data_IF_470037012751
#
_entry.id   IF_470037012751
#
_cell.length_a   1.000
_cell.length_b   1.000
_cell.length_c   1.000
_cell.angle_alpha   90.00
_cell.angle_beta   90.00
_cell.angle_gamma   90.00
#
_symmetry.space_group_name_H-M   'P 1'
#
loop_
_entity.id
_entity.type
_entity.pdbx_description
1 polymer ?
#
# COMPACT_ATOMS: atom_id res chain seq x y z
N UNK A 1 -2.37 -20.55 -20.44
CA UNK A 1 -3.42 -20.83 -20.37
C UNK A 1 -4.44 -21.66 -21.72
N UNK A 2 -5.65 -22.49 -21.73
CA UNK A 2 -6.14 -22.81 -21.94
C UNK A 2 -7.78 -23.06 -21.53
N UNK A 3 -8.59 -22.51 -22.81
CA UNK A 3 -9.95 -23.03 -22.21
C UNK A 3 -10.24 -24.87 -22.85
N UNK A 4 -10.35 -25.75 -22.19
CA UNK A 4 -10.51 -27.28 -22.54
C UNK A 4 -12.15 -27.33 -22.83
N UNK A 5 -13.24 -26.44 -22.39
CA UNK A 5 -14.12 -26.40 -22.70
C UNK A 5 -15.12 -24.78 -22.30
N UNK A 6 -16.29 -24.95 -22.46
CA UNK A 6 -17.19 -23.80 -21.99
C UNK A 6 -16.84 -23.20 -20.24
N UNK A 7 -16.66 -24.37 -19.71
CA UNK A 7 -16.56 -24.38 -18.33
C UNK A 7 -15.51 -24.35 -17.77
N UNK A 8 -14.34 -25.20 -18.12
CA UNK A 8 -12.73 -25.66 -17.65
C UNK A 8 -11.96 -24.57 -18.57
N UNK A 9 -10.74 -24.04 -17.45
CA UNK A 9 -10.09 -23.40 -17.89
C UNK A 9 -8.95 -24.44 -17.13
N UNK A 10 -7.81 -24.69 -18.24
CA UNK A 10 -6.47 -24.97 -17.78
C UNK A 10 -5.42 -23.98 -17.71
N UNK A 11 -4.90 -23.97 -16.40
CA UNK A 11 -4.04 -22.79 -16.02
C UNK A 11 -2.41 -24.03 -15.94
N UNK A 12 -1.84 -23.87 -16.92
CA UNK A 12 -0.35 -24.97 -17.14
C UNK A 12 0.85 -23.58 -16.55
N UNK A 13 1.53 -23.68 -15.17
CA UNK A 13 2.54 -23.10 -14.66
C UNK A 13 3.62 -23.83 -14.76
N UNK A 14 4.67 -22.64 -14.88
CA UNK A 14 6.16 -23.09 -14.92
C UNK A 14 6.39 -23.77 -13.55
N UNK A 15 5.97 -23.43 -12.62
CA UNK A 15 6.33 -24.18 -11.19
C UNK A 15 5.53 -24.48 -10.49
N UNK A 16 5.63 -25.28 -9.06
CA UNK A 16 4.20 -25.14 -8.17
C UNK A 16 4.06 -23.43 -7.65
N UNK A 17 3.06 -23.34 -7.39
CA UNK A 17 2.96 -22.16 -6.96
C UNK A 17 1.57 -22.27 -6.01
N UNK A 18 1.82 -22.21 -4.92
CA UNK A 18 0.67 -22.84 -4.20
C UNK A 18 -0.59 -21.42 -3.97
N UNK A 19 0.12 -20.22 -3.96
CA UNK A 19 -0.50 -19.06 -4.16
C UNK A 19 -1.12 -18.54 -4.94
N UNK A 20 -1.03 -19.30 -6.16
CA UNK A 20 -2.02 -19.32 -7.56
C UNK A 20 -3.11 -18.78 -7.55
N UNK A 21 -3.92 -19.16 -7.15
CA UNK A 21 -5.50 -18.66 -6.18
C UNK A 21 -5.69 -17.90 -5.82
N UNK A 22 -4.54 -17.65 -4.61
CA UNK A 22 -5.04 -15.97 -4.43
C UNK A 22 -4.72 -15.16 -5.30
N UNK A 23 -3.40 -14.98 -6.16
CA UNK A 23 -3.43 -14.08 -7.18
C UNK A 23 -4.79 -14.18 -7.78
N UNK A 24 -5.15 -15.10 -8.55
CA UNK A 24 -6.25 -15.16 -9.06
C UNK A 24 -7.52 -14.44 -8.59
N UNK A 25 -7.84 -13.76 -7.45
CA UNK A 25 -8.28 -12.96 -6.37
C UNK A 25 -8.51 -11.65 -6.57
N UNK A 26 -7.11 -10.58 -7.38
CA UNK A 26 -6.65 -9.60 -7.81
C UNK A 26 -8.06 -9.26 -9.24
N UNK A 27 -7.88 -8.08 -8.88
CA UNK A 27 -8.99 -7.95 -9.70
C UNK A 27 -8.28 -7.80 -11.53
N UNK A 28 -6.66 -7.23 -11.76
CA UNK A 28 -5.89 -7.78 -13.11
C UNK A 28 -6.33 -9.32 -13.53
N UNK A 29 -6.72 -10.05 -12.50
CA UNK A 29 -7.29 -11.52 -13.41
C UNK A 29 -9.06 -11.76 -13.54
N UNK A 30 -9.72 -10.49 -13.41
CA UNK A 30 -10.83 -10.35 -13.50
C UNK A 30 -11.26 -10.84 -15.49
N UNK A 31 -12.07 -11.32 -15.50
CA UNK A 31 -12.41 -11.51 -16.80
C UNK A 31 -12.79 -10.54 -17.61
N UNK A 32 -12.98 -10.16 -18.81
CA UNK A 32 -13.33 -9.14 -19.77
C UNK A 32 -13.99 -9.45 -20.91
N UNK A 33 -15.13 -9.08 -20.93
CA UNK A 33 -15.84 -9.36 -22.43
C UNK A 33 -15.13 -9.20 -23.59
N UNK A 34 -14.77 -10.27 -24.43
CA UNK A 34 -13.68 -9.73 -25.63
C UNK A 34 -14.17 -9.29 -26.86
N UNK A 35 -15.57 -9.66 -26.65
CA UNK A 35 -16.42 -9.13 -28.52
C UNK A 35 -16.65 -7.98 -28.34
N UNK A 36 -16.80 -7.45 -26.58
CA UNK A 36 -17.25 -5.66 -26.65
C UNK A 36 -16.04 -5.04 -26.40
N UNK A 37 -14.74 -5.14 -26.16
CA UNK A 37 -13.35 -4.88 -26.02
C UNK A 37 -13.09 -4.70 -27.67
N UNK A 38 -12.92 -5.57 -28.49
CA UNK A 38 -12.93 -5.61 -29.58
C UNK A 38 -13.51 -4.73 -30.58
N UNK A 39 -14.95 -4.33 -30.42
CA UNK A 39 -16.15 -4.41 -30.82
C UNK A 39 -16.19 -1.96 -30.61
N UNK A 40 -15.36 -1.99 -29.54
CA UNK A 40 -15.64 -0.60 -28.52
C UNK A 40 -14.34 -0.64 -27.62
N UNK A 41 -13.50 -0.20 -28.20
CA UNK A 41 -12.33 -0.12 -27.42
C UNK A 41 -12.35 0.95 -26.46
N UNK A 42 -11.80 1.06 -25.78
CA UNK A 42 -12.41 1.95 -24.50
C UNK A 42 -13.65 2.07 -23.54
N UNK A 43 -14.48 1.06 -24.05
CA UNK A 43 -15.83 0.67 -23.63
C UNK A 43 -15.74 1.39 -22.12
N UNK A 44 -15.05 0.91 -21.41
CA UNK A 44 -14.92 0.52 -20.23
C UNK A 44 -14.56 2.35 -19.54
N UNK A 45 -14.17 3.14 -20.17
CA UNK A 45 -14.18 4.61 -19.57
C UNK A 45 -15.13 5.62 -20.23
N UNK A 46 -16.17 5.35 -20.99
CA UNK A 46 -17.17 6.26 -21.76
C UNK A 46 -18.70 6.62 -21.09
N UNK A 47 -19.20 5.25 -20.50
CA UNK A 47 -20.91 5.99 -19.75
C UNK A 47 -20.94 4.57 -19.23
N UNK A 48 -21.81 5.04 -18.32
CA UNK A 48 -22.87 3.55 -17.42
C UNK A 48 -23.05 2.65 -18.56
N UNK A 49 -23.51 3.49 -19.62
CA UNK A 49 -24.74 2.29 -20.96
C UNK A 49 -24.20 1.56 -21.11
N UNK A 50 -22.46 1.31 -21.41
CA UNK A 50 -21.76 0.37 -22.57
C UNK A 50 -21.18 -0.35 -21.10
N UNK A 51 -20.99 -0.07 -19.95
CA UNK A 51 -20.31 -0.78 -19.26
C UNK A 51 -21.00 -2.31 -18.92
N UNK A 52 -19.72 -3.60 -19.12
CA UNK A 52 -20.37 -4.53 -19.34
C UNK A 52 -19.28 -5.33 -18.05
N UNK A 53 -20.29 -6.32 -16.89
CA UNK A 53 -19.63 -6.84 -15.82
C UNK A 53 -20.44 -8.23 -15.65
N UNK A 54 -19.40 -8.83 -14.75
CA UNK A 54 -19.88 -10.09 -14.32
C UNK A 54 -20.29 -10.13 -13.08
N UNK A 55 -19.77 -8.68 -12.27
CA UNK A 55 -20.15 -8.89 -10.55
C UNK A 55 -21.27 -8.87 -10.32
N UNK A 56 -21.56 -8.34 -8.82
CA UNK A 56 -23.05 -9.14 -8.39
C UNK A 56 -23.37 -7.28 -8.34
N UNK A 57 -22.84 -6.27 -8.29
CA UNK A 57 -23.22 -5.18 -8.89
C UNK A 57 -23.20 -4.45 -10.41
N UNK A 58 -23.91 -3.63 -11.11
CA UNK A 58 -23.50 -3.19 -12.36
C UNK A 58 -23.26 -1.58 -12.05
N UNK A 59 -23.11 -1.26 -13.17
CA UNK A 59 -22.84 0.43 -13.18
C UNK A 59 -24.19 1.12 -13.73
N UNK A 60 -24.94 1.49 -13.08
CA UNK A 60 -26.20 1.95 -13.70
C UNK A 60 -25.92 4.06 -13.67
N UNK A 61 -25.40 4.49 -13.32
CA UNK A 61 -25.15 6.09 -13.16
C UNK A 61 -23.36 5.99 -13.49
N UNK A 62 -22.87 6.91 -14.08
CA UNK A 62 -21.87 7.56 -13.58
C UNK A 62 -21.46 8.95 -14.37
N UNK A 63 -21.75 9.81 -13.23
CA UNK A 63 -21.16 11.70 -13.48
C UNK A 63 -19.74 11.80 -13.03
N UNK A 64 -19.28 11.77 -14.17
CA UNK A 64 -17.54 12.19 -14.03
C UNK A 64 -16.80 13.14 -13.11
N UNK A 65 -16.67 13.02 -12.34
CA UNK A 65 -16.36 13.26 -10.97
C UNK A 65 -17.29 14.00 -9.87
N UNK A 66 -18.32 13.17 -9.74
CA UNK A 66 -19.61 13.67 -8.83
C UNK A 66 -20.02 12.46 -8.18
N UNK A 67 -20.69 11.31 -8.89
CA UNK A 67 -21.07 9.87 -8.56
C UNK A 67 -21.19 8.95 -9.23
N UNK A 68 -20.93 7.93 -9.12
CA UNK A 68 -21.43 6.37 -9.11
C UNK A 68 -22.47 5.80 -8.47
N UNK A 69 -23.62 5.16 -9.17
CA UNK A 69 -24.38 4.23 -9.08
C UNK A 69 -24.14 2.82 -9.35
N UNK A 70 -24.73 2.21 -8.49
CA UNK A 70 -24.44 0.54 -8.97
C UNK A 70 -25.79 -0.18 -8.35
N UNK A 71 -26.62 -0.81 -9.50
CA UNK A 71 -27.72 -1.42 -8.88
C UNK A 71 -27.20 -3.05 -8.83
N UNK A 72 -28.33 -3.87 -8.04
CA UNK A 72 -28.15 -5.39 -8.77
C UNK A 72 -27.66 -6.04 -9.89
N UNK A 73 -26.83 -6.49 -10.24
CA UNK A 73 -26.43 -7.01 -12.08
C UNK A 73 -27.82 -8.18 -11.73
N UNK A 74 -28.50 -8.65 -12.71
CA UNK A 74 -29.82 -9.80 -12.40
C UNK A 74 -28.95 -10.44 -13.54
N UNK A 75 -27.27 -11.02 -13.49
CA UNK A 75 -27.13 -11.81 -14.62
C UNK A 75 -26.02 -12.71 -13.35
N UNK A 76 -26.26 -11.65 -12.76
CA UNK A 76 -24.98 -12.36 -11.31
C UNK A 76 -25.40 -13.83 -10.45
N UNK A 77 -24.36 -14.97 -11.08
CA UNK A 77 -24.77 -15.84 -10.76
C UNK A 77 -25.52 -15.94 -9.29
N UNK A 78 -24.74 -15.69 -8.26
CA UNK A 78 -25.92 -15.89 -6.83
C UNK A 78 -26.23 -14.24 -6.56
N UNK A 79 -27.74 -14.31 -7.04
CA UNK A 79 -28.23 -13.18 -6.62
C UNK A 79 -29.09 -12.88 -5.23
N UNK A 80 -29.33 -14.55 -4.84
CA UNK A 80 -29.75 -14.76 -3.73
C UNK A 80 -29.01 -14.34 -2.43
N UNK A 81 -27.70 -13.37 -2.47
CA UNK A 81 -27.09 -13.04 -1.30
C UNK A 81 -26.76 -11.66 -1.73
N UNK A 82 -27.18 -10.90 -3.02
CA UNK A 82 -27.58 -9.80 -2.81
C UNK A 82 -28.73 -8.78 -2.28
N UNK A 83 -28.54 -8.11 -1.15
CA UNK A 83 -29.76 -7.65 -0.47
C UNK A 83 -29.49 -5.97 -0.47
N UNK A 84 -28.85 -5.20 -1.21
CA UNK A 84 -28.78 -3.96 -1.49
C UNK A 84 -29.33 -3.75 -2.46
N UNK A 85 -30.46 -2.63 -2.94
CA UNK A 85 -31.00 -2.58 -3.76
C UNK A 85 -30.10 -1.00 -4.47
N UNK A 86 -29.32 -0.90 -3.81
CA UNK A 86 -27.99 0.19 -4.48
C UNK A 86 -27.27 0.48 -3.85
N UNK A 87 -26.02 0.95 -4.29
CA UNK A 87 -24.84 1.65 -3.75
C UNK A 87 -24.53 2.59 -5.00
N UNK A 88 -24.37 3.96 -3.58
CA UNK A 88 -24.17 5.54 -4.48
C UNK A 88 -22.42 5.38 -3.96
N UNK A 89 -21.99 6.12 -4.90
CA UNK A 89 -20.84 6.32 -4.31
C UNK A 89 -20.50 7.69 -5.10
N UNK A 90 -20.13 8.92 -3.46
CA UNK A 90 -20.05 10.09 -4.14
C UNK A 90 -18.68 10.25 -4.04
N UNK A 91 -18.02 11.09 -4.91
CA UNK A 91 -16.46 11.63 -5.46
C UNK A 91 -16.56 13.04 -4.61
N UNK A 92 -16.27 13.02 -3.55
CA UNK A 92 -15.97 14.16 -2.57
C UNK A 92 -14.12 13.93 -2.71
N UNK A 93 -13.47 14.72 -3.03
CA UNK A 93 -12.02 15.14 -2.81
C UNK A 93 -11.33 15.77 -1.56
N UNK A 94 -12.79 16.62 -0.78
CA UNK A 94 -11.96 17.25 0.49
C UNK A 94 -13.12 16.16 1.99
N UNK A 95 -11.97 15.91 2.48
CA UNK A 95 -11.92 14.91 3.64
C UNK A 95 -13.17 15.86 4.83
N UNK A 96 -13.36 16.65 4.96
CA UNK A 96 -13.76 17.47 5.67
C UNK A 96 -15.22 17.65 5.38
N UNK A 97 -15.45 17.91 4.06
CA UNK A 97 -16.74 17.79 3.36
C UNK A 97 -17.30 16.14 3.65
N UNK A 98 -16.39 15.48 3.37
CA UNK A 98 -17.08 13.74 3.17
C UNK A 98 -17.62 13.50 4.76
N UNK A 99 -16.40 13.51 5.85
CA UNK A 99 -16.70 13.57 7.03
C UNK A 99 -18.50 14.52 7.50
N UNK A 100 -18.72 15.63 7.01
CA UNK A 100 -19.93 16.45 7.21
C UNK A 100 -21.04 15.52 6.60
N UNK A 101 -21.30 15.09 5.42
CA UNK A 101 -22.03 14.56 4.57
C UNK A 101 -22.32 13.26 5.23
N UNK A 102 -21.15 12.36 6.17
CA UNK A 102 -21.47 11.15 6.72
C UNK A 102 -22.21 11.24 8.38
N UNK A 103 -21.67 12.73 8.57
CA UNK A 103 -22.80 13.06 9.80
C UNK A 103 -23.98 13.86 9.67
N UNK A 104 -24.37 14.14 8.52
CA UNK A 104 -25.65 14.26 8.14
C UNK A 104 -26.54 13.56 7.62
N UNK A 105 -25.83 12.27 7.29
CA UNK A 105 -26.81 11.17 7.30
C UNK A 105 -26.30 10.96 5.55
N UNK A 106 -25.63 11.56 4.70
CA UNK A 106 -25.43 11.19 3.36
C UNK A 106 -24.70 10.33 3.24
N UNK A 107 -24.17 9.46 4.03
CA UNK A 107 -23.00 8.77 3.52
C UNK A 107 -23.24 7.50 4.70
N UNK A 108 -22.99 6.12 4.74
CA UNK A 108 -23.29 5.02 5.00
C UNK A 108 -22.26 4.62 5.67
N UNK A 109 -20.84 4.71 4.58
CA UNK A 109 -19.41 4.69 4.73
C UNK A 109 -18.63 5.63 5.00
N UNK A 110 -17.46 6.17 5.55
CA UNK A 110 -16.45 7.07 5.24
C UNK A 110 -14.90 6.43 6.00
N UNK A 111 -13.79 6.56 5.18
CA UNK A 111 -12.65 6.06 5.46
C UNK A 111 -12.58 4.83 4.84
N UNK A 112 -11.06 3.76 5.41
CA UNK A 112 -10.40 2.99 4.44
C UNK A 112 -11.19 2.09 4.18
N UNK A 113 -11.09 1.36 3.10
CA UNK A 113 -9.92 1.58 1.89
C UNK A 113 -10.83 2.64 0.94
N UNK A 114 -12.06 2.42 1.00
CA UNK A 114 -12.76 4.27 0.09
C UNK A 114 -12.14 5.25 0.15
N UNK A 115 -11.96 5.79 1.24
CA UNK A 115 -10.71 7.56 1.04
C UNK A 115 -10.43 7.53 2.41
N UNK A 116 -10.22 8.23 3.16
CA UNK A 116 -9.26 8.77 4.36
C UNK A 116 -10.16 9.53 5.27
N UNK A 117 -9.85 9.11 6.91
CA UNK A 117 -10.51 10.06 7.64
C UNK A 117 -9.69 10.95 8.03
N UNK A 118 -9.88 12.64 7.99
CA UNK A 118 -9.16 13.50 8.26
C UNK A 118 -8.49 13.31 9.96
N UNK A 119 -7.09 13.55 9.88
CA UNK A 119 -6.64 13.60 10.61
C UNK A 119 -6.36 13.99 12.04
N UNK A 120 -6.91 15.16 11.89
CA UNK A 120 -7.64 15.92 12.84
C UNK A 120 -8.76 15.57 13.87
N UNK A 121 -9.44 14.45 13.45
CA UNK A 121 -10.89 14.21 13.98
C UNK A 121 -10.63 12.74 14.30
N UNK A 122 -9.44 11.95 13.79
CA UNK A 122 -9.23 10.91 14.61
C UNK A 122 -9.99 10.51 16.29
N UNK A 123 -9.02 11.64 16.97
CA UNK A 123 -9.36 11.42 18.38
C UNK A 123 -10.56 11.54 18.65
N UNK A 124 -11.17 12.72 18.30
CA UNK A 124 -12.76 12.69 18.25
C UNK A 124 -13.89 11.57 18.73
N UNK A 125 -13.58 11.28 17.16
CA UNK A 125 -14.21 9.98 16.73
C UNK A 125 -13.65 8.94 17.61
N UNK A 126 -12.82 8.23 18.55
CA UNK A 126 -12.34 7.24 18.76
C UNK A 126 -12.86 7.99 19.92
N UNK A 127 -12.88 8.32 20.77
CA UNK A 127 -13.45 8.87 22.21
C UNK A 127 -14.85 8.79 21.75
N UNK A 128 -15.99 9.07 20.99
CA UNK A 128 -16.96 9.08 20.48
C UNK A 128 -17.43 7.93 20.64
N UNK A 129 -16.34 6.68 20.27
CA UNK A 129 -16.57 5.48 19.94
C UNK A 129 -17.19 4.90 19.01
N UNK A 130 -17.28 5.81 17.92
CA UNK A 130 -17.61 5.52 16.28
C UNK A 130 -16.51 4.95 15.45
N UNK A 131 -14.78 5.06 15.71
CA UNK A 131 -14.54 4.98 14.72
C UNK A 131 -13.88 3.11 15.11
N UNK A 132 -13.73 2.81 13.87
CA UNK A 132 -13.72 1.45 13.66
C UNK A 132 -12.13 1.39 13.49
N UNK A 133 -11.74 0.48 13.76
CA UNK A 133 -10.09 -0.23 13.55
C UNK A 133 -9.87 -1.81 12.82
N UNK A 134 -9.54 -1.88 11.75
CA UNK A 134 -9.32 -3.62 11.55
C UNK A 134 -7.61 -3.70 11.09
N UNK A 135 -7.17 -4.35 11.35
CA UNK A 135 -5.71 -4.58 10.70
C UNK A 135 -5.85 -5.08 9.07
N UNK A 136 -4.88 -5.09 8.72
CA UNK A 136 -4.28 -5.31 7.21
C UNK A 136 -3.08 -5.39 6.84
N UNK A 137 -2.93 -6.60 6.15
CA UNK A 137 -1.15 -6.18 5.64
C UNK A 137 -1.29 -5.12 4.98
N UNK A 138 -0.68 -3.86 5.44
CA UNK A 138 -0.27 -2.93 4.78
C UNK A 138 1.13 -2.43 5.75
N UNK A 139 2.29 -2.26 4.54
CA UNK A 139 3.67 -1.70 5.40
C UNK A 139 3.72 -0.60 4.63
N UNK A 140 4.16 0.38 5.46
CA UNK A 140 4.67 1.96 5.05
C UNK A 140 6.37 2.03 5.66
N UNK A 141 7.07 1.90 4.20
CA UNK A 141 8.26 2.53 4.41
C UNK A 141 8.75 3.50 3.96
N UNK A 142 10.23 3.81 3.93
CA UNK A 142 10.77 4.79 2.86
C UNK A 142 11.56 3.81 1.88
N UNK A 143 11.89 4.30 0.90
CA UNK A 143 12.59 3.57 0.02
C UNK A 143 13.58 4.50 -0.74
N UNK A 144 14.77 3.89 -0.80
CA UNK A 144 16.32 4.50 -0.68
C UNK A 144 16.32 4.44 -1.82
N UNK A 145 16.96 5.37 -2.70
CA UNK A 145 17.57 5.31 -3.83
C UNK A 145 19.21 5.09 -3.84
N UNK A 146 19.85 3.72 -3.80
CA UNK A 146 21.35 3.35 -3.73
C UNK A 146 21.94 3.62 -5.13
N UNK A 147 21.49 4.25 -5.90
CA UNK A 147 22.09 4.71 -6.67
C UNK A 147 22.68 6.30 -6.48
N UNK A 148 22.02 7.28 -5.80
CA UNK A 148 22.42 8.10 -5.32
C UNK A 148 22.83 8.71 -3.67
N UNK A 149 24.08 9.39 -4.00
CA UNK A 149 25.03 9.51 -3.00
C UNK A 149 24.38 10.42 -2.05
N UNK A 150 23.92 10.21 -0.70
CA UNK A 150 24.82 9.47 0.23
C UNK A 150 24.25 8.02 0.65
N UNK A 151 22.85 7.90 -0.10
CA UNK A 151 21.86 6.53 0.11
C UNK A 151 23.26 5.31 -0.54
N UNK A 152 24.32 4.81 -1.26
CA UNK A 152 25.15 4.08 -1.47
C UNK A 152 26.09 3.80 -0.30
N UNK A 153 26.22 4.64 0.64
CA UNK A 153 26.87 3.91 1.85
C UNK A 153 25.48 3.14 2.97
N UNK A 154 26.13 2.38 3.54
CA UNK A 154 25.19 1.15 4.38
C UNK A 154 24.95 1.98 5.79
N UNK A 155 26.10 2.57 6.06
CA UNK A 155 26.25 3.47 7.58
C UNK A 155 25.30 4.73 7.33
N UNK A 156 25.45 5.12 6.52
CA UNK A 156 24.59 6.61 6.25
C UNK A 156 22.78 5.71 6.25
N UNK A 157 22.40 4.51 5.39
CA UNK A 157 20.89 4.03 5.35
C UNK A 157 20.73 3.85 7.08
N UNK A 158 21.78 3.14 7.82
CA UNK A 158 20.97 2.83 9.21
C UNK A 158 20.87 3.86 9.82
N UNK A 159 21.32 5.15 9.35
CA UNK A 159 21.74 6.12 10.63
C UNK A 159 20.40 6.61 10.30
N UNK A 160 20.23 6.67 8.67
CA UNK A 160 18.91 7.70 8.76
C UNK A 160 17.48 6.30 9.46
N UNK A 161 17.35 5.24 9.53
CA UNK A 161 16.86 5.07 10.30
C UNK A 161 16.28 4.69 11.74
N UNK A 162 17.42 4.83 12.18
CA UNK A 162 18.01 5.07 13.73
C UNK A 162 17.57 6.77 14.09
N UNK A 163 17.54 7.44 13.11
CA UNK A 163 16.83 8.88 13.48
C UNK A 163 15.54 8.80 13.77
N UNK A 164 14.63 7.21 13.22
CA UNK A 164 13.08 7.79 13.28
C UNK A 164 12.56 7.52 14.38
N UNK A 165 11.78 7.92 15.16
CA UNK A 165 11.04 7.42 16.16
C UNK A 165 9.66 7.07 15.79
N UNK A 166 9.11 6.07 15.49
CA UNK A 166 8.05 4.89 14.88
C UNK A 166 6.94 5.46 15.96
N UNK A 167 7.06 5.60 17.02
CA UNK A 167 6.37 5.47 18.25
C UNK A 167 5.79 6.93 17.97
N UNK A 168 6.29 8.34 17.68
CA UNK A 168 5.76 9.54 17.28
C UNK A 168 5.37 9.40 16.34
N UNK A 169 5.82 8.85 15.02
CA UNK A 169 5.23 9.30 13.77
C UNK A 169 3.30 8.46 14.04
N UNK A 170 3.67 7.63 14.21
CA UNK A 170 2.44 6.46 15.19
C UNK A 170 1.18 7.19 15.83
N UNK A 171 1.78 7.33 16.79
CA UNK A 171 0.86 8.56 18.18
C UNK A 171 0.46 9.72 18.07
N UNK A 172 1.46 10.62 17.52
CA UNK A 172 1.70 11.92 17.28
C UNK A 172 1.02 12.50 16.04
N UNK A 173 1.54 11.79 15.21
CA UNK A 173 1.52 12.56 13.66
C UNK A 173 -0.24 11.70 13.20
N UNK A 174 -0.01 10.44 13.03
CA UNK A 174 -0.88 9.95 12.99
C UNK A 174 -2.40 9.43 14.25
N UNK A 175 -2.25 9.39 15.02
CA UNK A 175 -3.10 9.25 16.12
C UNK A 175 -3.69 7.59 15.84
N UNK A 176 -2.87 6.66 15.44
CA UNK A 176 -3.52 5.27 14.89
C UNK A 176 -3.12 4.47 15.93
N UNK A 177 -3.80 3.77 16.20
CA UNK A 177 -2.68 1.86 16.80
C UNK A 177 -1.78 1.17 15.93
N UNK A 178 -1.80 1.95 15.49
CA UNK A 178 -0.80 0.99 14.13
C UNK A 178 0.31 0.21 15.00
N UNK A 179 0.92 -0.56 14.38
CA UNK A 179 1.74 -1.24 14.52
C UNK A 179 3.50 -0.88 14.35
N UNK A 180 4.19 -0.20 14.94
CA UNK A 180 5.91 -0.01 14.40
C UNK A 180 6.43 -1.36 13.96
N UNK A 181 7.23 -0.97 12.77
CA UNK A 181 7.88 -2.10 11.99
C UNK A 181 9.24 -1.91 11.52
N UNK A 182 9.73 -2.60 11.85
CA UNK A 182 11.62 -3.66 11.77
C UNK A 182 11.56 -4.17 10.43
N UNK A 183 10.85 -4.73 10.42
CA UNK A 183 10.82 -5.61 9.26
C UNK A 183 9.47 -5.63 8.39
N UNK A 184 10.18 -7.19 7.46
CA UNK A 184 8.65 -7.05 6.78
C UNK A 184 7.77 -8.25 7.66
N UNK A 185 8.12 -8.71 8.78
CA UNK A 185 7.53 -9.97 9.28
C UNK A 185 7.46 -9.05 10.62
N UNK A 186 8.37 -7.94 11.34
CA UNK A 186 8.26 -7.42 12.26
C UNK A 186 8.84 -7.92 13.19
N UNK A 187 9.84 -9.35 12.84
CA UNK A 187 10.62 -9.59 13.60
C UNK A 187 12.00 -8.49 14.31
N UNK A 188 12.14 -8.00 15.19
CA UNK A 188 12.76 -6.36 14.69
C UNK A 188 14.86 -7.41 14.78
N UNK A 189 15.13 -6.92 13.43
CA UNK A 189 16.55 -7.34 13.32
C UNK A 189 17.92 -6.30 13.61
N UNK A 190 16.72 -4.68 14.07
CA UNK A 190 17.70 -3.80 14.85
C UNK A 190 16.82 -3.17 16.11
N UNK A 191 17.23 -2.54 17.22
CA UNK A 191 17.06 -1.52 17.91
C UNK A 191 16.23 -0.06 17.57
N UNK A 192 15.34 0.27 18.76
CA UNK A 192 14.39 1.49 18.58
C UNK A 192 15.52 2.61 18.40
N UNK A 193 14.98 3.76 18.27
CA UNK A 193 15.68 5.05 17.99
C UNK A 193 16.92 5.30 18.79
N UNK A 194 18.08 5.48 18.15
CA UNK A 194 19.28 5.95 18.92
C UNK A 194 19.69 6.80 18.12
N UNK A 195 19.34 8.36 18.67
CA UNK A 195 19.88 9.61 17.86
C UNK A 195 21.33 9.17 18.31
N UNK A 196 21.89 9.37 19.47
CA UNK A 196 23.65 9.25 19.11
C UNK A 196 24.25 8.43 18.55
N UNK A 197 24.01 7.26 18.52
CA UNK A 197 24.35 6.02 17.67
C UNK A 197 24.62 6.51 15.84
N UNK A 198 22.74 7.16 15.60
CA UNK A 198 22.40 7.25 14.16
C UNK A 198 23.26 8.28 13.93
N UNK A 199 23.85 9.47 14.66
CA UNK A 199 25.03 10.63 14.13
C UNK A 199 26.39 9.95 14.01
N UNK A 200 26.54 8.96 14.99
CA UNK A 200 27.83 8.41 14.41
C UNK A 200 28.01 7.76 13.41
N UNK A 201 27.15 6.78 12.79
CA UNK A 201 26.89 5.98 11.80
C UNK A 201 26.80 7.08 10.43
N UNK A 202 26.22 8.07 10.78
CA UNK A 202 25.98 9.39 9.63
C UNK A 202 27.12 9.75 9.17
N UNK A 203 27.99 10.18 10.00
CA UNK A 203 29.01 10.61 10.57
C UNK A 203 30.53 10.18 9.63
N UNK A 204 30.39 8.40 10.48
CA UNK A 204 31.44 7.59 9.22
C UNK A 204 31.16 7.05 8.16
N UNK A 205 29.87 7.15 7.83
CA UNK A 205 29.70 6.84 6.29
C UNK A 205 29.52 8.03 5.11
N UNK A 206 29.90 8.81 5.83
CA UNK A 206 29.98 11.00 5.11
C UNK A 206 31.60 10.53 4.96
N UNK A 207 32.47 10.28 5.96
CA UNK A 207 34.12 10.15 6.06
C UNK A 207 34.53 8.77 5.09
N UNK A 208 33.60 7.52 4.84
CA UNK A 208 34.10 6.55 3.68
C UNK A 208 33.76 7.09 2.27
N UNK A 209 32.58 7.81 2.08
CA UNK A 209 32.45 8.34 0.99
C UNK A 209 33.08 9.55 0.97
N UNK A 210 33.93 10.09 1.85
CA UNK A 210 34.85 11.20 1.44
C UNK A 210 34.06 12.40 1.24
N UNK A 211 32.51 12.41 1.56
CA UNK A 211 31.95 13.50 1.09
C UNK A 211 31.79 14.70 2.69
N UNK A 212 32.54 15.97 2.54
CA UNK A 212 32.28 16.80 3.54
C UNK A 212 31.22 17.10 3.71
N UNK A 213 30.33 17.73 4.89
CA UNK A 213 29.07 17.96 5.10
C UNK A 213 28.45 19.30 4.48
N UNK A 214 29.21 19.80 3.80
CA UNK A 214 29.04 21.35 3.61
C UNK A 214 28.97 21.09 1.95
N UNK A 215 29.24 19.46 1.39
CA UNK A 215 28.83 19.53 0.15
C UNK A 215 27.85 18.33 -0.55
N UNK A 216 27.25 18.42 0.89
CA UNK A 216 25.77 17.33 0.56
C UNK A 216 24.82 17.47 -0.01
N UNK A 217 24.66 17.16 -0.85
CA UNK A 217 23.59 17.39 -1.37
C UNK A 217 22.12 17.55 -0.88
N UNK A 218 21.39 18.52 -1.05
CA UNK A 218 19.91 18.33 -0.18
C UNK A 218 19.11 16.83 -0.46
N UNK A 219 18.41 16.62 0.73
CA UNK A 219 17.67 14.72 0.26
C UNK A 219 16.49 15.16 -0.32
N UNK A 220 16.50 15.19 -1.59
CA UNK A 220 15.60 14.84 -2.47
C UNK A 220 14.46 13.97 -2.06
N UNK A 221 13.70 14.21 -0.80
CA UNK A 221 12.59 13.10 -0.26
C UNK A 221 11.01 13.48 -1.05
N UNK A 222 10.55 12.62 -1.97
CA UNK A 222 9.30 12.58 -2.41
C UNK A 222 8.49 11.96 -1.62
N UNK A 223 7.11 12.76 -1.84
CA UNK A 223 6.05 12.11 -0.76
C UNK A 223 4.66 12.32 -1.32
N UNK A 224 3.55 11.36 -1.67
CA UNK A 224 2.61 11.74 -2.27
C UNK A 224 1.73 12.66 -1.67
N UNK A 225 0.28 13.71 -1.97
CA UNK A 225 -0.38 14.65 -1.99
C UNK A 225 -1.53 13.92 -0.87
N UNK A 226 -1.56 13.06 -0.32
CA UNK A 226 -2.14 12.30 0.97
C UNK A 226 -1.46 12.82 2.17
N UNK A 227 -2.74 13.42 3.12
CA UNK A 227 -2.43 13.94 4.35
C UNK A 227 -1.76 12.87 5.31
N UNK A 228 -2.01 12.13 5.33
CA UNK A 228 -0.70 10.74 6.18
C UNK A 228 0.46 10.80 5.56
N UNK A 229 0.60 10.86 4.14
CA UNK A 229 2.20 10.68 3.50
C UNK A 229 3.18 12.39 3.70
N UNK A 230 1.68 13.55 3.65
CA UNK A 230 2.27 14.37 3.84
C UNK A 230 3.36 14.66 5.12
N UNK A 231 2.16 14.71 6.34
CA UNK A 231 2.86 14.46 7.48
C UNK A 231 3.59 13.34 7.79
N UNK A 232 3.83 12.42 7.77
CA UNK A 232 4.68 11.67 7.85
C UNK A 232 6.22 12.08 7.44
N UNK A 233 6.02 12.53 6.17
CA UNK A 233 7.52 12.87 5.51
C UNK A 233 7.82 14.16 5.92
N UNK A 234 6.70 14.90 6.73
CA UNK A 234 7.53 16.19 7.22
C UNK A 234 8.50 15.73 9.28
N UNK A 235 7.29 14.67 9.28
CA UNK A 235 7.61 14.98 10.80
C UNK A 235 9.72 13.85 10.60
N UNK A 236 9.57 13.37 9.78
CA UNK A 236 10.83 12.46 9.08
C UNK A 236 11.39 13.30 9.12
N UNK A 237 11.85 14.30 8.18
CA UNK A 237 12.53 15.23 7.65
C UNK A 237 12.83 16.32 8.61
N UNK A 238 11.80 16.62 9.69
CA UNK A 238 12.37 17.51 10.79
C UNK A 238 13.37 16.64 11.52
N UNK A 239 13.05 15.28 11.76
CA UNK A 239 13.93 13.99 12.81
C UNK A 239 15.07 14.30 12.24
N UNK A 240 15.32 14.20 11.03
CA UNK A 240 16.85 14.32 10.26
C UNK A 240 17.48 15.20 10.29
N UNK A 241 16.60 16.69 10.13
CA UNK A 241 17.40 18.19 10.20
C UNK A 241 17.68 18.24 11.76
N UNK A 242 16.90 17.80 12.61
CA UNK A 242 17.35 17.49 14.14
C UNK A 242 18.51 16.75 14.69
N UNK A 243 18.39 15.77 14.30
CA UNK A 243 19.73 15.03 14.20
C UNK A 243 21.26 14.80 13.69
N UNK A 244 21.02 15.42 11.86
CA UNK A 244 21.93 15.35 11.07
C UNK A 244 21.90 16.42 10.67
N UNK A 245 21.68 17.46 11.15
CA UNK A 245 21.42 19.14 10.56
C UNK A 245 21.71 19.22 8.90
N UNK A 246 20.44 18.04 8.39
CA UNK A 246 20.95 18.16 6.85
C UNK A 246 19.89 18.90 6.04
N UNK A 247 19.83 19.18 4.88
CA UNK A 247 18.89 20.07 4.19
C UNK A 247 17.85 18.95 3.57
N UNK A 248 16.62 19.05 3.80
CA UNK A 248 16.32 18.05 2.93
C UNK A 248 14.78 18.77 2.21
N UNK A 249 15.00 18.21 0.80
CA UNK A 249 13.78 19.14 0.14
C UNK A 249 12.70 18.16 0.17
N UNK A 250 11.35 18.24 0.68
CA UNK A 250 10.40 17.83 0.54
C UNK A 250 9.47 18.14 -0.90
N UNK A 251 9.54 16.87 -1.23
CA UNK A 251 8.61 17.06 -2.61
C UNK A 251 7.38 16.81 -3.14
N UNK A 252 6.77 17.19 -2.94
CA UNK A 252 5.08 17.06 -2.78
C UNK A 252 4.11 16.95 -4.10
N UNK A 253 3.45 15.50 -4.84
CA UNK A 253 3.78 15.47 -5.99
C UNK A 253 1.78 14.37 -5.67
N UNK A 254 1.08 14.91 -6.65
CA UNK A 254 -0.43 14.03 -6.75
C UNK A 254 0.15 12.83 -7.42
N UNK A 255 -0.33 11.64 -6.99
CA UNK A 255 -0.40 10.38 -6.90
C UNK A 255 0.47 9.54 -8.60
N UNK A 256 -0.20 10.08 -9.48
CA UNK A 256 0.29 10.18 -10.95
C UNK A 256 1.66 10.35 -11.42
N UNK A 257 1.57 12.26 -10.67
CA UNK A 257 3.41 13.04 -11.01
C UNK A 257 4.21 12.07 -9.74
N UNK A 258 3.38 11.59 -8.86
CA UNK A 258 4.82 11.07 -7.54
C UNK A 258 5.09 9.52 -8.44
N UNK A 259 4.12 8.79 -8.90
CA UNK A 259 4.97 7.72 -9.48
C UNK A 259 5.97 8.08 -10.32
N UNK A 260 5.59 8.74 -11.61
CA UNK A 260 6.29 8.82 -12.86
C UNK A 260 7.76 9.54 -12.07
N UNK A 261 7.81 10.20 -10.96
CA UNK A 261 8.87 10.94 -10.71
C UNK A 261 9.80 9.80 -9.96
N UNK A 262 9.06 9.28 -8.99
CA UNK A 262 10.04 7.77 -8.53
C UNK A 262 10.78 6.98 -9.63
N UNK A 263 10.02 6.94 -10.82
CA UNK A 263 10.54 5.77 -11.98
C UNK A 263 11.59 6.65 -12.41
N UNK A 264 11.82 8.38 -12.66
CA UNK A 264 12.32 8.90 -13.33
C UNK A 264 13.49 8.79 -12.49
N UNK A 265 14.01 8.20 -10.98
CA UNK A 265 14.73 7.96 -10.44
C UNK A 265 15.80 9.48 -10.16
N UNK A 266 15.20 10.64 -9.50
CA UNK A 266 16.06 11.71 -9.20
C UNK A 266 15.75 11.93 -7.75
N UNK A 267 14.93 11.03 -6.89
CA UNK A 267 14.78 11.08 -5.74
C UNK A 267 15.80 10.34 -4.85
N UNK A 268 16.08 11.03 -3.46
CA UNK A 268 17.03 10.00 -2.95
C UNK A 268 16.24 9.05 -1.74
N UNK A 269 15.32 9.83 -1.37
CA UNK A 269 13.86 8.91 -0.65
C UNK A 269 12.87 8.85 -0.92
N UNK A 270 11.76 7.90 -1.00
CA UNK A 270 10.35 8.29 -0.60
C UNK A 270 9.41 7.43 0.00
N UNK A 271 8.60 8.36 0.72
CA UNK A 271 7.38 7.53 1.65
C UNK A 271 6.10 6.74 0.74
N UNK A 272 6.31 5.68 0.73
CA UNK A 272 5.59 5.05 0.37
C UNK A 272 4.42 3.31 1.26
N UNK A 273 3.16 3.39 0.91
CA UNK A 273 2.37 2.55 1.20
C UNK A 273 2.62 0.78 0.51
N UNK A 274 2.34 -0.01 1.23
CA UNK A 274 2.47 -1.13 0.09
C UNK A 274 1.15 -2.22 0.26
N UNK A 275 0.42 -2.50 0.03
CA UNK A 275 -0.70 -3.54 -0.01
C UNK A 275 -0.12 -4.76 -0.99
N UNK A 276 0.44 -5.72 -0.36
CA UNK A 276 0.07 -6.99 -0.83
C UNK A 276 -0.68 -7.32 -1.49
N UNK A 277 -0.39 -8.09 -2.72
CA UNK A 277 -2.10 -8.31 -4.02
C UNK A 277 -2.43 -9.86 -3.63
N UNK A 278 -2.07 -10.50 -2.84
CA UNK A 278 -2.35 -12.04 -2.51
C UNK A 278 -1.83 -12.28 -0.92
N UNK A 279 -2.35 -13.32 -0.24
CA UNK A 279 -2.21 -13.59 1.35
C UNK A 279 -1.01 -14.03 1.68
N UNK A 280 0.41 -14.58 0.56
CA UNK A 280 1.41 -14.91 0.54
C UNK A 280 2.57 -13.34 0.86
N UNK A 281 2.21 -12.36 2.38
CA UNK A 281 2.90 -11.01 2.20
C UNK A 281 4.19 -11.19 2.06
N UNK A 282 4.83 -12.11 2.70
CA UNK A 282 6.70 -11.79 3.02
C UNK A 282 6.86 -12.09 1.52
N UNK A 283 6.67 -12.95 1.04
CA UNK A 283 6.62 -13.49 -0.48
C UNK A 283 6.42 -12.23 -1.70
N UNK A 284 5.54 -11.77 -1.35
CA UNK A 284 4.78 -10.24 -1.82
C UNK A 284 6.27 -8.83 -1.55
N UNK A 285 6.15 -9.09 -0.04
CA UNK A 285 7.37 -8.25 -0.15
C UNK A 285 8.76 -8.08 -0.99
N UNK A 286 9.50 -9.24 -0.65
CA UNK A 286 10.43 -9.67 -1.03
C UNK A 286 10.48 -9.70 -2.24
N UNK A 287 9.14 -10.19 -3.44
CA UNK A 287 9.04 -10.19 -5.08
C UNK A 287 9.17 -8.54 -5.19
N UNK A 288 9.27 -7.57 -4.57
CA UNK A 288 9.19 -6.07 -4.70
C UNK A 288 11.16 -5.85 -5.30
N UNK A 289 11.94 -6.71 -4.52
CA UNK A 289 13.28 -6.75 -5.11
C UNK A 289 14.02 -7.71 -5.78
N UNK A 290 12.97 -8.77 -5.92
CA UNK A 290 13.84 -9.83 -6.55
C UNK A 290 13.39 -9.33 -8.27
N UNK A 291 13.91 -10.04 -9.38
CA UNK A 291 14.46 -10.13 -10.69
C UNK A 291 14.74 -8.36 -11.37
N UNK A 292 15.82 -8.35 -12.05
CA UNK A 292 15.88 -7.10 -13.12
C UNK A 292 14.86 -7.24 -14.04
N UNK A 293 14.06 -6.19 -14.00
CA UNK A 293 13.16 -5.89 -15.14
C UNK A 293 11.89 -6.99 -15.67
N UNK A 294 11.63 -7.47 -14.21
CA UNK A 294 10.21 -8.21 -14.27
C UNK A 294 9.41 -8.22 -13.00
N UNK A 295 9.65 -6.75 -12.27
CA UNK A 295 8.24 -6.85 -11.27
C UNK A 295 7.06 -6.72 -11.59
N UNK A 296 6.23 -7.10 -10.17
CA UNK A 296 4.78 -6.49 -10.56
C UNK A 296 4.21 -5.27 -10.44
N UNK A 297 5.12 -4.51 -10.48
CA UNK A 297 5.13 -3.19 -9.55
C UNK A 297 6.55 -1.96 -10.45
N UNK A 298 6.19 -1.39 -11.45
CA UNK A 298 7.16 -0.46 -11.64
C UNK A 298 7.62 0.11 -10.55
N UNK A 299 7.05 1.13 -9.73
CA UNK A 299 7.77 1.75 -8.46
C UNK A 299 8.64 0.87 -7.13
N UNK A 300 8.50 -0.49 -7.37
CA UNK A 300 9.34 -1.57 -6.83
C UNK A 300 10.92 -0.93 -7.18
N UNK A 301 11.09 -1.09 -8.46
CA UNK A 301 12.98 -0.67 -8.59
C UNK A 301 13.23 0.43 -8.29
N UNK A 302 12.74 1.31 -7.63
CA UNK A 302 13.39 2.42 -7.83
C UNK A 302 14.51 2.28 -6.40
N UNK A 303 14.48 1.57 -5.64
CA UNK A 303 16.08 1.70 -4.46
C UNK A 303 17.03 1.05 -5.37
N UNK A 304 16.53 0.56 -7.02
CA UNK A 304 18.34 -0.19 -7.60
C UNK A 304 18.83 -1.44 -6.82
N UNK A 305 18.10 -1.29 -5.83
CA UNK A 305 18.77 -2.71 -4.66
C UNK A 305 19.50 -3.93 -5.73
N UNK A 306 20.06 -4.79 -5.56
CA UNK A 306 20.29 -6.17 -6.38
C UNK A 306 21.09 -6.98 -5.32
N UNK A 307 21.08 -8.05 -5.01
CA UNK A 307 22.07 -9.01 -3.92
C UNK A 307 22.05 -10.55 -4.38
N UNK A 308 22.95 -10.92 -4.97
CA UNK A 308 22.88 -12.28 -5.74
C UNK A 308 21.99 -13.67 -4.42
N UNK A 309 22.89 -13.37 -3.40
CA UNK A 309 22.43 -14.40 -1.96
C UNK A 309 20.96 -14.24 -1.86
N UNK A 310 20.41 -13.03 -1.92
CA UNK A 310 18.79 -12.71 -1.58
C UNK A 310 18.18 -13.58 -3.19
N UNK A 311 18.36 -13.15 -4.19
CA UNK A 311 18.06 -13.95 -5.29
C UNK A 311 17.77 -15.19 -5.35
N UNK A 312 19.18 -15.63 -4.78
CA UNK A 312 19.02 -17.28 -5.00
C UNK A 312 18.08 -17.92 -3.95
N UNK A 313 17.71 -17.03 -3.13
CA UNK A 313 17.03 -17.70 -1.88
C UNK A 313 15.30 -17.45 -1.88
N UNK A 314 15.33 -16.23 -2.60
CA UNK A 314 13.91 -16.17 -3.21
C UNK A 314 13.28 -16.75 -4.24
N UNK A 315 14.33 -17.12 -5.22
CA UNK A 315 13.70 -18.22 -6.20
C UNK A 315 13.76 -19.35 -5.62
N UNK A 316 14.94 -20.14 -4.80
CA UNK A 316 14.27 -21.13 -4.13
C UNK A 316 13.40 -21.31 -3.11
N UNK A 317 12.86 -20.52 -2.56
CA UNK A 317 11.32 -20.10 -1.79
C UNK A 317 10.14 -20.09 -3.23
N UNK A 318 10.30 -19.81 -4.19
CA UNK A 318 9.17 -19.96 -5.34
C UNK A 318 9.19 -21.03 -6.04
N UNK A 319 9.67 -21.78 -5.43
CA UNK A 319 10.25 -24.08 -6.01
C UNK A 319 10.00 -24.48 -5.25
N UNK A 320 10.06 -23.98 -3.50
CA UNK A 320 9.42 -24.86 -2.64
C UNK A 320 8.33 -25.17 -1.98
N UNK A 321 8.16 -26.30 -1.94
CA UNK A 321 6.52 -26.84 -1.86
C UNK A 321 6.13 -26.92 -0.10
N UNK A 322 6.62 -27.12 0.61
CA UNK A 322 6.89 -27.06 2.07
C UNK A 322 6.56 -25.73 2.38
N UNK A 323 5.52 -25.82 3.27
CA UNK A 323 4.74 -23.86 3.15
C UNK A 323 6.09 -23.69 4.69
N UNK A 324 6.25 -24.45 5.33
CA UNK A 324 7.25 -24.19 6.14
C UNK A 324 8.55 -24.15 6.27
N UNK A 325 8.89 -24.81 5.20
CA UNK A 325 10.84 -24.59 4.59
C UNK A 325 10.44 -23.31 3.95
N UNK A 326 9.52 -23.28 2.97
CA UNK A 326 9.57 -21.91 2.33
C UNK A 326 9.41 -20.26 3.29
N UNK A 327 8.76 -20.39 4.28
CA UNK A 327 8.58 -19.58 5.08
C UNK A 327 10.25 -18.93 5.55
N UNK A 328 11.16 -20.67 6.29
CA UNK A 328 12.01 -20.20 6.76
C UNK A 328 13.15 -19.62 5.28
N UNK A 329 12.88 -19.75 4.72
CA UNK A 329 14.25 -19.64 3.32
C UNK A 329 13.54 -18.21 3.24
N UNK A 330 12.36 -18.00 3.09
CA UNK A 330 11.69 -16.19 2.81
C UNK A 330 13.12 -15.70 4.02
N UNK A 331 12.54 -15.96 5.22
CA UNK A 331 12.95 -15.24 6.45
C UNK A 331 14.71 -14.88 6.54
N UNK A 332 14.80 -15.96 5.88
CA UNK A 332 16.45 -15.82 5.54
C UNK A 332 17.05 -14.82 4.53
N UNK A 333 15.79 -14.65 3.43
CA UNK A 333 16.18 -13.69 2.17
C UNK A 333 15.82 -12.29 3.03
N UNK A 334 14.67 -12.10 3.85
CA UNK A 334 14.34 -10.74 4.19
C UNK A 334 15.19 -10.69 5.48
N UNK A 335 16.20 -11.35 6.20
CA UNK A 335 17.04 -10.76 6.86
C UNK A 335 18.07 -9.60 6.26
N UNK A 336 18.79 -11.03 5.10
CA UNK A 336 19.89 -10.44 3.98
C UNK A 336 19.77 -8.59 3.63
N UNK A 337 18.14 -8.86 2.89
CA UNK A 337 17.48 -7.29 2.47
C UNK A 337 17.86 -6.16 3.52
N UNK A 338 16.84 -6.67 4.67
CA UNK A 338 17.16 -5.04 5.97
C UNK A 338 18.33 -5.24 6.22
N UNK A 339 19.17 -6.14 6.27
CA UNK A 339 20.74 -5.85 6.45
C UNK A 339 21.02 -4.77 5.90
N UNK A 340 20.84 -4.91 4.58
CA UNK A 340 21.39 -4.42 3.25
C UNK A 340 20.23 -3.01 3.72
N UNK A 341 19.51 -2.85 3.93
CA UNK A 341 18.68 -1.49 4.19
C UNK A 341 18.66 -0.50 2.92
N UNK A 342 18.04 -1.36 1.64
CA UNK A 342 17.60 -0.63 0.85
C UNK A 342 16.06 -0.11 1.12
N UNK A 343 15.19 -0.22 2.01
CA UNK A 343 14.24 0.61 2.54
C UNK A 343 14.43 0.78 3.98
N UNK A 344 13.77 1.48 4.32
CA UNK A 344 13.09 1.47 6.14
C UNK A 344 11.90 1.21 6.31
N UNK A 345 11.49 0.18 7.05
CA UNK A 345 10.09 -0.27 7.27
C UNK A 345 9.46 1.05 8.62
N UNK A 346 8.53 1.03 8.61
CA UNK A 346 7.99 2.15 9.46
C UNK A 346 6.51 1.79 10.64
N UNK A 347 5.79 1.00 9.87
CA UNK A 347 4.46 0.44 10.90
C UNK A 347 3.72 -0.54 9.83
N UNK A 348 3.22 -0.94 10.19
CA UNK A 348 1.87 -1.86 9.51
C UNK A 348 0.58 -0.80 9.79
N UNK A 349 0.07 -0.57 8.64
CA UNK A 349 -1.00 0.19 8.92
C UNK A 349 -2.57 -0.46 9.39
N UNK A 350 -3.18 0.18 9.28
CA UNK A 350 -4.87 -0.65 10.40
C UNK A 350 -5.52 0.34 8.84
N UNK A 351 -6.90 -0.12 8.82
CA UNK A 351 -7.99 0.23 8.29
C UNK A 351 -8.81 1.44 8.90
N UNK A 352 -8.73 2.59 8.94
CA UNK A 352 -10.04 3.79 9.47
C UNK A 352 -11.15 3.77 8.83
N UNK A 353 -12.18 3.09 9.14
CA UNK A 353 -13.29 3.96 9.08
C UNK A 353 -14.60 3.95 10.73
N UNK A 354 -15.11 5.12 9.74
CA UNK A 354 -16.81 5.06 10.17
C UNK A 354 -17.62 4.59 9.58
N UNK A 355 -19.05 3.94 10.14
CA UNK A 355 -19.82 3.54 9.42
C UNK A 355 -21.03 3.68 9.93
N UNK A 356 -22.31 4.02 9.35
CA UNK A 356 -23.56 4.25 9.93
C UNK A 356 -24.00 2.23 10.41
N UNK A 357 -24.43 2.49 11.80
CA UNK A 357 -25.03 1.39 12.33
C UNK A 357 -25.75 1.00 11.60
N UNK A 358 -26.57 1.05 10.83
CA UNK A 358 -27.09 0.41 10.33
C UNK A 358 -26.94 -0.12 8.92
N UNK A 359 -25.52 0.07 8.50
CA UNK A 359 -24.82 -0.99 7.55
C UNK A 359 -24.18 -2.14 8.03
N UNK A 360 -24.88 -3.37 8.22
CA UNK A 360 -24.19 -4.74 8.22
C UNK A 360 -23.47 -5.63 7.22
N UNK A 361 -22.78 -6.14 7.59
CA UNK A 361 -22.13 -6.91 6.51
C UNK A 361 -21.69 -6.81 5.88
N UNK A 362 -20.53 -6.30 5.77
CA UNK A 362 -19.54 -5.14 4.87
C UNK A 362 -18.40 -6.33 5.30
N UNK A 363 -18.23 -6.80 4.18
CA UNK A 363 -16.80 -7.43 4.26
C UNK A 363 -15.57 -7.14 3.53
N UNK A 364 -14.34 -6.88 4.82
CA UNK A 364 -12.95 -6.51 4.59
C UNK A 364 -12.31 -7.43 4.69
N UNK A 365 -11.42 -7.30 3.50
CA UNK A 365 -10.14 -8.70 3.20
C UNK A 365 -9.25 -8.00 4.06
N UNK A 366 -8.44 -8.80 4.21
CA UNK A 366 -6.72 -8.58 5.14
C UNK A 366 -6.17 -7.97 3.86
N UNK A 367 -6.32 -7.73 2.73
CA UNK A 367 -5.85 -6.84 1.87
C UNK A 367 -5.93 -5.73 0.95
N UNK A 368 -7.05 -5.25 2.30
CA UNK A 368 -7.74 -3.74 1.77
C UNK A 368 -9.27 -4.10 1.15
N UNK A 369 -9.10 -5.01 -0.04
CA UNK A 369 -10.67 -5.04 -0.95
C UNK A 369 -11.98 -5.46 0.38
N UNK A 370 -12.75 -4.12 -0.27
CA UNK A 370 -14.27 -3.68 0.17
C UNK A 370 -14.92 -4.78 -0.55
N UNK A 371 -15.66 -5.91 0.01
CA UNK A 371 -17.12 -6.22 -0.30
C UNK A 371 -18.59 -6.16 0.14
N UNK A 372 -19.52 -5.62 -1.05
CA UNK A 372 -20.99 -5.11 -0.07
C UNK A 372 -21.65 -6.14 -0.76
N UNK A 373 -21.42 -7.51 -1.22
CA UNK A 373 -22.39 -8.35 -2.24
C UNK A 373 -23.43 -8.88 -0.98
N UNK A 374 -22.92 -9.30 0.41
CA UNK A 374 -23.82 -9.72 1.70
C UNK A 374 -24.26 -8.71 2.40
N UNK A 375 -24.05 -7.53 2.27
CA UNK A 375 -24.07 -6.45 2.88
C UNK A 375 -25.79 -5.85 2.83
N UNK A 376 -26.37 -5.16 3.96
CA UNK A 376 -27.52 -4.91 3.96
C UNK A 376 -27.67 -3.62 4.77
N UNK A 377 -29.01 -2.87 4.46
CA UNK A 377 -29.09 -1.84 5.66
C UNK A 377 -30.33 -2.23 6.78
N UNK A 378 -29.78 -2.65 8.09
CA UNK A 378 -30.90 -3.03 9.17
C UNK A 378 -32.34 -2.19 8.91
N UNK A 379 -33.55 -2.69 9.63
CA UNK A 379 -34.36 -1.80 9.95
C UNK A 379 -33.75 -1.01 11.41
N UNK A 380 -34.13 0.55 11.45
CA UNK A 380 -34.01 1.36 12.86
C UNK A 380 -34.85 0.16 13.87
N UNK A 381 -34.51 0.35 15.18
CA UNK A 381 -35.16 0.04 16.66
C UNK A 381 -36.05 1.40 16.79
#
# INVERSE_FOLDING_TARGET
VKAVDATELLVELERPTSWFLGMTAHWAFAPLCREIDQRHPGWAYHSAETYVCNGPFKLDVWKLNDELQLVPNPYYWDQKKITLGKIQVKIVEDQEVALSLFKEGELDWLGDPMTKIPLAKINELKTQGVLHTDPISCLFWLQLNLTRPPMTNLKVRQALSRAICRRTLISSILKSDDAPAYSFTNTPLFEEMDQSHALTLFNEGLYELKIPRSQLPPFAFYTSDFEEHEKISEAIAKMWGDTFGIEIRLEKLNWDAFVSALIGGEHTVAAIPWYPRYDETLLYYLSLFSIKGKTIDPISFVTMWSHKQFADLFEAAQNEEDPIKRLNILKQAEKILIEAMPVIPLFFQKLRYIKNSRLQNVILSNIGQIDFRESYISRSD
#
